data_IF_212574056078
#
_entry.id   IF_212574056078
#
_cell.length_a   1.000
_cell.length_b   1.000
_cell.length_c   1.000
_cell.angle_alpha   90.00
_cell.angle_beta   90.00
_cell.angle_gamma   90.00
#
_symmetry.space_group_name_H-M   'P 1'
#
loop_
_entity.id
_entity.type
_entity.pdbx_description
1 polymer ?
#
# COMPACT_ATOMS: atom_id res chain seq x y z
N UNK A 1 0.70 30.09 4.56
CA UNK A 1 0.47 29.34 5.33
C UNK A 1 0.72 28.05 3.89
N UNK A 2 0.83 27.09 4.32
CA UNK A 2 0.64 25.51 3.02
C UNK A 2 -0.76 25.65 2.79
N UNK A 3 -1.09 24.95 2.01
CA UNK A 3 -2.48 24.24 1.78
C UNK A 3 -2.10 22.95 2.64
N UNK A 4 -3.70 22.24 3.35
CA UNK A 4 -3.35 21.23 3.79
C UNK A 4 -3.27 19.96 2.74
N UNK A 5 -2.25 19.18 2.58
CA UNK A 5 -2.11 18.02 1.83
C UNK A 5 -3.43 16.96 1.87
N UNK A 6 -3.56 16.37 0.72
CA UNK A 6 -4.38 15.33 0.61
C UNK A 6 -4.21 13.28 0.51
N UNK A 7 -4.87 12.93 1.33
CA UNK A 7 -4.47 11.62 1.66
C UNK A 7 -5.31 11.00 0.76
N UNK A 8 -5.24 9.72 -0.17
CA UNK A 8 -6.16 9.33 -1.24
C UNK A 8 -5.84 7.38 -0.75
N UNK A 9 -6.54 6.68 -0.33
CA UNK A 9 -7.00 5.42 -0.24
C UNK A 9 -7.28 4.91 -1.77
N UNK A 10 -6.74 3.78 -2.14
CA UNK A 10 -7.16 2.57 -3.16
C UNK A 10 -7.65 1.50 -3.00
N UNK A 11 -8.85 1.29 -2.71
CA UNK A 11 -9.66 -0.02 -1.69
C UNK A 11 -10.35 -1.12 -3.22
N UNK A 12 -10.21 -2.86 -3.13
CA UNK A 12 -11.03 -3.56 -3.43
C UNK A 12 -10.14 -4.74 -3.68
N UNK A 13 -10.95 -6.04 -4.03
CA UNK A 13 -10.41 -6.95 -4.22
C UNK A 13 -9.19 -7.29 -5.22
N UNK A 14 -8.50 -8.13 -4.70
CA UNK A 14 -7.24 -8.92 -5.27
C UNK A 14 -7.43 -8.77 -7.04
N UNK A 15 -6.73 -8.44 -7.92
CA UNK A 15 -6.84 -7.98 -8.99
C UNK A 15 -7.55 -6.97 -9.32
N UNK A 16 -8.10 -6.22 -8.51
CA UNK A 16 -9.15 -4.97 -9.23
C UNK A 16 -8.25 -4.25 -9.83
N UNK A 17 -6.87 -4.03 -10.04
CA UNK A 17 -6.27 -2.80 -10.57
C UNK A 17 -6.04 -2.18 -9.72
N UNK A 18 -6.15 -1.60 -8.05
CA UNK A 18 -5.45 -0.60 -7.24
C UNK A 18 -4.38 -0.29 -7.31
N UNK A 19 -3.29 -1.04 -7.26
CA UNK A 19 -1.63 -0.66 -7.79
C UNK A 19 -1.83 0.02 -9.31
N UNK A 20 -2.36 -0.04 -9.95
CA UNK A 20 -2.44 0.23 -11.53
C UNK A 20 -2.89 1.32 -11.76
N UNK A 21 -4.27 1.85 -10.70
CA UNK A 21 -4.64 3.04 -10.73
C UNK A 21 -3.98 4.06 -9.79
N UNK A 22 -3.65 3.58 -8.78
CA UNK A 22 -2.40 4.44 -7.69
C UNK A 22 -1.61 4.91 -8.82
N UNK A 23 -0.46 4.46 -9.61
CA UNK A 23 0.26 4.64 -10.36
C UNK A 23 -0.28 5.44 -11.40
N UNK A 24 -0.99 5.71 -11.77
CA UNK A 24 -1.88 6.66 -12.69
C UNK A 24 -2.15 7.61 -12.43
N UNK A 25 -3.08 7.83 -11.30
CA UNK A 25 -3.09 8.75 -10.73
C UNK A 25 -1.93 9.77 -9.88
N UNK A 26 -0.64 9.08 -9.57
CA UNK A 26 0.01 9.48 -9.18
C UNK A 26 1.42 10.05 -10.26
N UNK A 27 0.83 9.43 -11.18
CA UNK A 27 1.48 10.16 -12.77
C UNK A 27 1.13 11.38 -13.32
N UNK A 28 -0.10 11.35 -13.21
CA UNK A 28 -1.31 12.55 -13.66
C UNK A 28 -0.46 13.73 -12.89
N UNK A 29 -0.90 13.62 -11.02
CA UNK A 29 -0.54 14.68 -10.65
C UNK A 29 0.67 15.30 -10.73
N UNK A 30 2.19 14.26 -10.21
CA UNK A 30 3.10 14.88 -10.87
C UNK A 30 3.32 15.13 -12.38
N UNK A 31 2.34 15.42 -13.11
CA UNK A 31 2.50 16.13 -14.69
C UNK A 31 1.46 17.31 -14.27
N UNK A 32 0.92 17.67 -13.08
CA UNK A 32 0.04 18.39 -13.32
C UNK A 32 1.55 19.72 -12.11
N UNK A 33 2.45 19.13 -11.67
CA UNK A 33 3.77 19.86 -10.54
C UNK A 33 3.25 19.86 -9.42
N UNK A 34 2.47 18.64 -8.97
CA UNK A 34 2.36 18.35 -7.44
C UNK A 34 3.36 17.80 -7.01
N UNK A 35 3.61 17.80 -5.53
CA UNK A 35 4.57 16.83 -4.92
C UNK A 35 3.46 15.71 -4.76
N UNK A 36 3.91 14.18 -4.82
CA UNK A 36 3.32 13.06 -4.79
C UNK A 36 3.81 12.26 -3.92
N UNK A 37 3.89 11.67 -3.01
CA UNK A 37 3.77 10.33 -2.14
C UNK A 37 3.54 9.17 -2.59
N UNK A 38 4.05 7.86 -2.86
CA UNK A 38 2.93 6.72 -2.87
C UNK A 38 3.84 5.98 -1.61
N UNK A 39 2.29 5.40 -1.04
CA UNK A 39 2.55 3.99 -0.17
C UNK A 39 1.36 3.16 -0.57
N UNK A 40 2.02 1.73 0.24
CA UNK A 40 1.16 0.79 0.28
C UNK A 40 0.95 -0.14 1.69
N UNK A 41 -0.09 -0.27 2.07
CA UNK A 41 0.01 -1.65 2.80
C UNK A 41 -0.53 -3.24 2.56
N UNK A 42 -0.19 -4.20 3.10
CA UNK A 42 0.70 -4.36 3.99
C UNK A 42 1.75 -3.76 3.19
N UNK A 43 3.20 -3.00 4.41
CA UNK A 43 4.55 -2.47 3.36
C UNK A 43 5.11 -1.09 3.53
N UNK A 44 5.52 -0.94 2.59
CA UNK A 44 5.64 0.81 2.49
C UNK A 44 6.94 1.20 3.48
N UNK A 45 7.31 0.59 4.22
CA UNK A 45 8.73 1.07 4.75
C UNK A 45 9.68 -0.10 5.07
N UNK A 46 10.90 0.17 5.17
CA UNK A 46 11.57 -1.26 5.49
C UNK A 46 10.74 -2.01 6.14
N UNK A 47 11.14 -1.79 7.70
CA UNK A 47 10.37 -2.90 8.70
C UNK A 47 9.33 -3.59 8.11
N UNK A 48 7.95 -2.64 7.10
CA UNK A 48 6.94 -3.48 6.97
C UNK A 48 7.26 -3.89 6.00
N UNK A 49 7.99 -4.46 4.95
CA UNK A 49 8.05 -5.06 4.11
C UNK A 49 9.00 -5.91 4.74
N UNK A 50 9.78 -5.97 6.34
CA UNK A 50 10.17 -7.49 6.49
C UNK A 50 8.95 -8.09 7.22
N UNK A 51 7.78 -7.56 7.87
CA UNK A 51 6.94 -8.08 8.78
C UNK A 51 5.84 -8.73 7.40
N UNK A 52 5.49 -7.75 6.26
CA UNK A 52 4.97 -8.30 5.13
C UNK A 52 5.49 -9.64 4.53
N UNK A 53 7.23 -10.13 4.55
CA UNK A 53 7.25 -11.45 4.26
C UNK A 53 7.13 -11.92 5.10
N UNK A 54 7.10 -11.97 6.06
CA UNK A 54 6.67 -13.09 7.38
C UNK A 54 5.36 -13.37 7.23
N UNK A 55 5.22 -13.19 6.64
CA UNK A 55 3.42 -13.18 6.43
C UNK A 55 2.86 -13.63 5.09
N UNK A 56 3.62 -13.62 3.53
CA UNK A 56 3.49 -13.78 2.63
C UNK A 56 4.13 -14.84 1.93
N UNK A 57 5.27 -15.36 2.97
CA UNK A 57 6.55 -16.44 2.72
C UNK A 57 6.42 -17.66 3.31
N UNK A 58 6.16 -18.61 3.20
CA UNK A 58 6.26 -19.88 3.49
C UNK A 58 4.99 -20.81 3.91
N UNK A 59 5.45 -21.40 4.68
CA UNK A 59 3.97 -22.63 4.63
C UNK A 59 2.24 -22.35 4.45
N UNK A 60 1.47 -22.85 4.18
CA UNK A 60 0.00 -22.17 4.29
C UNK A 60 -0.59 -22.85 5.43
N UNK A 61 -0.89 -22.13 6.12
CA UNK A 61 -2.05 -21.87 7.36
C UNK A 61 -0.85 -22.03 8.49
N UNK A 62 0.65 -21.70 8.63
CA UNK A 62 1.71 -21.04 9.42
C UNK A 62 1.13 -20.43 10.54
N UNK A 63 0.27 -19.65 10.35
CA UNK A 63 -0.51 -18.39 11.21
C UNK A 63 -1.52 -18.65 11.49
N UNK A 64 -1.49 -18.27 13.21
CA UNK A 64 -3.68 -18.33 13.41
C UNK A 64 -3.81 -17.31 12.80
N UNK A 65 -5.32 -17.67 12.53
CA UNK A 65 -6.24 -16.57 11.90
C UNK A 65 -6.22 -14.80 12.52
N UNK A 66 -5.88 -15.31 14.02
CA UNK A 66 -6.05 -14.21 14.62
C UNK A 66 -4.65 -13.70 14.52
N UNK A 67 -3.38 -14.59 14.39
CA UNK A 67 -1.81 -13.56 13.93
C UNK A 67 -2.24 -12.83 12.68
N UNK A 68 -2.81 -13.47 11.89
CA UNK A 68 -3.04 -12.63 10.31
C UNK A 68 -4.06 -11.39 10.12
N UNK A 69 -4.48 -11.20 10.98
CA UNK A 69 -5.39 -10.34 11.23
C UNK A 69 -5.28 -9.46 11.97
N UNK A 70 -3.62 -9.53 12.22
CA UNK A 70 -3.02 -8.18 13.62
C UNK A 70 -1.89 -7.67 13.26
N UNK A 71 -1.56 -8.54 12.26
CA UNK A 71 0.09 -8.47 11.79
C UNK A 71 0.14 -7.51 9.78
#
# INVERSE_FOLDING_TARGET
MMAPGLFITFEGIDGAGKSTQARRLAAALREEGREVVETREPGGSPGAEEIRRLLVEGAPARWSPETEILL
#
